data_IF_346349946660
#
_entry.id   IF_346349946660
#
_cell.length_a   1.000
_cell.length_b   1.000
_cell.length_c   1.000
_cell.angle_alpha   90.00
_cell.angle_beta   90.00
_cell.angle_gamma   90.00
#
_symmetry.space_group_name_H-M   'P 1'
#
loop_
_entity.id
_entity.type
_entity.pdbx_description
1 polymer ?
#
# COMPACT_ATOMS: atom_id res chain seq x y z
N UNK A 1 -23.31 32.39 32.89
CA UNK A 1 -22.28 31.40 32.89
C UNK A 1 -21.21 32.23 32.76
N UNK A 2 -20.03 32.12 33.42
CA UNK A 2 -18.81 33.88 33.54
C UNK A 2 -18.39 32.70 32.18
N UNK A 3 -17.45 34.12 31.40
CA UNK A 3 -16.17 34.21 30.43
C UNK A 3 -15.42 33.16 30.18
N UNK A 4 -14.62 32.98 31.95
CA UNK A 4 -13.84 32.07 32.76
C UNK A 4 -14.48 30.70 32.04
N UNK A 5 -15.49 30.43 32.44
CA UNK A 5 -15.86 29.05 32.96
C UNK A 5 -16.24 28.33 31.37
N UNK A 6 -16.81 29.17 30.56
CA UNK A 6 -16.41 28.64 29.05
C UNK A 6 -14.89 28.66 28.48
N UNK A 7 -13.94 28.94 28.97
CA UNK A 7 -12.55 29.37 28.50
C UNK A 7 -11.99 27.94 28.49
N UNK A 8 -12.77 27.73 30.41
CA UNK A 8 -12.00 26.08 30.73
C UNK A 8 -12.59 25.03 29.56
N UNK A 9 -14.24 25.02 29.79
CA UNK A 9 -14.91 24.22 29.20
C UNK A 9 -14.03 23.76 27.68
N UNK A 10 -13.95 25.29 26.98
CA UNK A 10 -13.34 24.73 25.78
C UNK A 10 -11.78 24.29 25.44
N UNK A 11 -11.06 25.07 26.42
CA UNK A 11 -9.81 24.03 26.99
C UNK A 11 -9.61 22.94 27.08
N UNK A 12 -10.83 22.37 28.20
CA UNK A 12 -10.86 20.89 28.19
C UNK A 12 -11.49 20.15 27.16
N UNK A 13 -12.45 20.31 26.32
CA UNK A 13 -12.67 20.02 25.28
C UNK A 13 -11.71 19.86 23.93
N UNK A 14 -10.69 20.78 24.15
CA UNK A 14 -9.36 20.40 23.44
C UNK A 14 -8.60 19.30 24.06
N UNK A 15 -8.03 19.54 25.22
CA UNK A 15 -7.58 18.19 25.82
C UNK A 15 -8.10 17.39 25.65
N UNK A 16 -9.01 17.01 26.08
CA UNK A 16 -9.69 15.29 25.23
C UNK A 16 -9.87 15.05 24.21
N UNK A 17 -9.77 16.23 23.02
CA UNK A 17 -10.17 16.11 21.30
C UNK A 17 -8.79 15.44 21.36
N UNK A 18 -7.59 16.54 21.65
CA UNK A 18 -6.21 16.01 21.50
C UNK A 18 -5.82 14.64 22.21
N UNK A 19 -6.38 13.52 23.32
CA UNK A 19 -6.58 12.76 23.62
C UNK A 19 -6.75 11.60 22.96
N UNK A 20 -7.74 11.98 22.21
CA UNK A 20 -8.42 10.96 21.54
C UNK A 20 -7.75 10.91 20.03
N UNK A 21 -7.30 11.73 19.76
CA UNK A 21 -6.18 12.07 18.07
C UNK A 21 -5.34 10.89 18.35
N UNK A 22 -5.11 10.03 19.31
CA UNK A 22 -3.88 9.26 18.75
C UNK A 22 -4.45 8.36 17.88
N UNK A 23 -4.26 8.65 16.34
CA UNK A 23 -4.20 7.37 15.59
C UNK A 23 -4.76 5.83 15.76
N UNK A 24 -5.94 5.94 15.79
CA UNK A 24 -6.98 4.72 16.11
C UNK A 24 -7.10 4.81 14.51
N UNK A 25 -6.51 4.43 13.64
CA UNK A 25 -6.96 3.60 12.53
C UNK A 25 -7.90 2.42 12.93
N UNK A 26 -9.48 2.71 12.01
CA UNK A 26 -10.37 1.94 12.14
C UNK A 26 -10.10 0.76 11.43
N UNK A 27 -9.41 1.29 9.87
CA UNK A 27 -9.00 -0.09 9.67
C UNK A 27 -8.16 -0.99 9.82
N UNK A 28 -8.67 -2.24 9.78
CA UNK A 28 -7.24 -3.34 9.81
C UNK A 28 -6.19 -3.79 8.86
N UNK A 29 -5.29 -4.20 9.58
CA UNK A 29 -3.99 -3.87 9.21
C UNK A 29 -3.70 -4.85 7.93
N UNK A 30 -3.49 -4.39 6.93
CA UNK A 30 -3.18 -5.13 5.84
C UNK A 30 -1.84 -5.28 5.23
N UNK A 31 -1.67 -6.56 4.43
CA UNK A 31 -0.22 -7.17 4.27
C UNK A 31 -0.25 -6.79 2.13
N UNK A 32 1.06 -6.77 2.02
CA UNK A 32 0.78 -6.75 0.83
C UNK A 32 2.31 -7.80 0.17
N UNK A 33 2.53 -8.92 -0.26
CA UNK A 33 3.38 -9.30 -0.67
C UNK A 33 3.40 -8.90 -2.16
N UNK A 34 4.23 -8.95 -2.72
CA UNK A 34 5.13 -9.07 -4.07
C UNK A 34 5.83 -10.29 -4.47
N UNK A 35 5.92 -11.15 -5.57
CA UNK A 35 6.46 -12.13 -5.83
C UNK A 35 7.29 -11.91 -7.41
N UNK A 36 8.54 -12.28 -7.77
CA UNK A 36 9.20 -12.48 -8.47
C UNK A 36 8.40 -13.59 -9.69
N UNK A 37 7.59 -13.34 -10.83
CA UNK A 37 7.52 -14.69 -11.45
C UNK A 37 7.94 -14.08 -12.49
N UNK A 38 8.64 -13.16 -13.11
CA UNK A 38 9.21 -12.99 -14.34
C UNK A 38 9.75 -14.44 -15.39
N UNK A 39 10.25 -15.45 -14.46
CA UNK A 39 11.09 -16.54 -15.15
C UNK A 39 12.37 -16.25 -15.72
N UNK A 40 12.81 -17.26 -15.68
CA UNK A 40 14.43 -17.44 -16.76
C UNK A 40 15.40 -16.84 -16.26
N UNK A 41 15.64 -17.02 -14.63
CA UNK A 41 16.36 -16.35 -14.54
C UNK A 41 16.45 -15.18 -13.74
N UNK A 42 15.66 -14.17 -14.28
CA UNK A 42 15.50 -12.67 -13.70
C UNK A 42 15.82 -12.14 -12.82
N UNK A 43 16.31 -11.12 -12.01
CA UNK A 43 16.30 -10.46 -10.74
C UNK A 43 15.15 -9.28 -11.42
N UNK A 44 14.79 -9.20 -10.23
CA UNK A 44 13.25 -8.31 -10.28
C UNK A 44 13.53 -7.12 -9.20
N UNK A 45 14.41 -5.81 -9.58
CA UNK A 45 14.31 -4.59 -9.03
C UNK A 45 12.79 -4.27 -8.96
N UNK A 46 12.66 -3.38 -7.59
CA UNK A 46 11.51 -3.34 -7.06
C UNK A 46 12.07 -1.38 -6.07
N UNK A 47 11.27 -0.82 -6.63
CA UNK A 47 11.07 0.83 -5.29
C UNK A 47 9.83 0.77 -4.99
N UNK A 48 9.21 0.88 -3.94
CA UNK A 48 8.02 1.13 -3.44
C UNK A 48 7.65 2.68 -2.36
N UNK A 49 6.61 3.35 -2.97
CA UNK A 49 6.10 4.18 -1.72
C UNK A 49 4.95 4.29 -1.78
N UNK A 50 4.26 5.06 -1.20
CA UNK A 50 2.86 5.72 -0.44
C UNK A 50 3.75 7.83 -0.59
N UNK A 51 2.45 7.97 -0.19
CA UNK A 51 2.58 9.46 -0.21
C UNK A 51 3.65 9.66 1.05
N UNK A 52 3.19 9.09 2.04
CA UNK A 52 3.61 9.17 3.69
C UNK A 52 5.05 8.56 4.14
N UNK A 53 4.85 7.33 3.17
CA UNK A 53 6.20 5.96 3.31
C UNK A 53 6.99 5.93 2.21
N UNK A 54 7.79 5.34 2.36
CA UNK A 54 9.40 5.27 1.24
C UNK A 54 9.45 3.73 1.89
N UNK A 55 9.67 3.15 0.96
CA UNK A 55 9.85 0.88 1.30
C UNK A 55 11.26 1.10 0.83
N UNK A 56 11.48 1.97 0.12
CA UNK A 56 13.33 1.50 -0.74
C UNK A 56 13.14 0.54 -1.43
N UNK A 57 14.48 0.34 -2.11
CA UNK A 57 14.26 -0.55 -3.41
C UNK A 57 14.99 -2.25 -2.95
N UNK A 58 14.48 -2.90 -3.08
CA UNK A 58 14.61 -4.22 -3.08
C UNK A 58 14.86 -5.08 -4.49
N UNK A 59 15.43 -5.78 -4.62
CA UNK A 59 16.25 -7.22 -5.62
C UNK A 59 15.82 -8.24 -5.27
N UNK A 60 15.05 -8.72 -6.19
CA UNK A 60 14.29 -9.84 -5.49
C UNK A 60 14.64 -11.18 -6.76
N UNK A 61 15.32 -12.19 -6.72
CA UNK A 61 16.05 -13.33 -7.30
C UNK A 61 14.59 -13.77 -7.54
N UNK A 62 14.57 -15.24 -8.66
CA UNK A 62 13.61 -15.85 -9.17
C UNK A 62 13.18 -16.23 -8.40
N UNK A 63 11.70 -16.45 -8.39
CA UNK A 63 10.69 -17.03 -6.82
C UNK A 63 10.83 -16.15 -5.66
N UNK A 64 11.55 -14.78 -5.22
CA UNK A 64 12.14 -14.22 -4.18
C UNK A 64 10.79 -13.51 -4.11
N UNK A 65 10.80 -13.04 -2.36
CA UNK A 65 9.13 -11.84 -2.21
C UNK A 65 9.71 -11.06 -1.61
N UNK A 66 9.04 -9.95 -2.00
CA UNK A 66 8.94 -8.39 -0.93
C UNK A 66 7.47 -8.43 -0.62
N UNK A 67 7.49 -8.06 1.17
CA UNK A 67 6.68 -8.45 2.02
C UNK A 67 6.59 -7.34 2.84
N UNK A 68 5.45 -6.24 2.93
CA UNK A 68 5.07 -5.07 4.21
C UNK A 68 3.69 -5.29 4.22
N UNK A 69 3.76 -4.66 5.54
CA UNK A 69 2.40 -4.02 6.12
C UNK A 69 2.08 -2.96 6.95
N UNK A 70 0.92 -1.86 6.74
CA UNK A 70 0.51 -1.21 7.19
C UNK A 70 -1.01 -0.97 7.60
N UNK A 71 -1.19 -0.11 7.90
CA UNK A 71 -2.51 0.52 8.42
C UNK A 71 -3.16 1.62 7.57
N UNK A 72 -4.44 1.25 6.65
CA UNK A 72 -4.23 2.48 5.54
C UNK A 72 -4.93 3.75 6.73
N UNK A 73 -4.69 4.81 6.17
CA UNK A 73 -5.28 6.17 6.77
C UNK A 73 -6.78 6.09 6.68
N UNK A 74 -7.23 7.01 7.86
CA UNK A 74 -8.56 7.13 7.88
C UNK A 74 -9.26 8.68 6.97
N UNK A 75 -7.76 9.41 7.31
CA UNK A 75 -8.29 10.91 6.34
C UNK A 75 -8.03 10.91 4.90
N UNK A 76 -7.45 9.69 4.39
CA UNK A 76 -7.21 10.30 2.93
C UNK A 76 -6.69 8.69 2.56
N UNK A 77 -7.45 8.27 1.45
CA UNK A 77 -6.95 7.22 0.65
C UNK A 77 -5.63 6.62 0.59
N UNK A 78 -5.20 5.67 1.34
CA UNK A 78 -3.98 4.97 1.50
C UNK A 78 -3.60 4.61 -0.26
N UNK A 79 -2.33 4.92 -0.91
CA UNK A 79 -1.89 3.96 -2.23
C UNK A 79 -0.30 3.59 -1.97
N UNK A 80 -0.14 2.89 -2.53
CA UNK A 80 1.37 2.32 -2.67
C UNK A 80 1.54 2.30 -4.16
N UNK A 81 2.73 2.79 -4.60
CA UNK A 81 2.95 2.50 -5.87
C UNK A 81 4.45 2.06 -5.75
N UNK A 82 4.68 1.13 -7.38
CA UNK A 82 6.18 0.40 -7.07
C UNK A 82 6.35 0.82 -8.46
N UNK A 83 8.13 0.82 -9.30
CA UNK A 83 8.01 0.96 -10.39
C UNK A 83 9.20 -0.82 -9.69
N UNK A 84 9.11 -1.06 -11.21
CA UNK A 84 9.56 -2.04 -11.26
C UNK A 84 10.44 -2.52 -12.60
N UNK A 85 11.95 -2.89 -12.23
CA UNK A 85 12.67 -2.97 -13.49
C UNK A 85 13.48 -4.33 -13.55
N UNK A 86 13.52 -4.90 -14.92
CA UNK A 86 14.19 -5.74 -15.09
C UNK A 86 14.70 -5.59 -16.42
N UNK A 87 15.32 -6.58 -17.12
CA UNK A 87 16.01 -6.61 -18.83
C UNK A 87 14.88 -6.31 -19.58
N UNK A 88 13.83 -6.81 -19.58
CA UNK A 88 12.51 -6.52 -20.14
C UNK A 88 12.23 -5.31 -20.31
N UNK A 89 11.91 -4.19 -19.33
CA UNK A 89 11.95 -2.75 -19.47
C UNK A 89 11.84 -2.73 -17.39
N UNK A 90 10.87 -1.19 -17.83
CA UNK A 90 10.86 -0.15 -16.46
C UNK A 90 9.39 -0.22 -16.80
N UNK A 91 9.11 -0.31 -15.67
CA UNK A 91 7.44 -0.18 -15.24
C UNK A 91 7.14 0.30 -14.10
N UNK A 92 5.76 0.90 -13.75
CA UNK A 92 5.00 1.28 -12.80
C UNK A 92 3.68 0.79 -12.46
N UNK A 93 2.87 0.48 -11.28
CA UNK A 93 2.36 0.22 -11.38
C UNK A 93 1.60 0.89 -9.76
N UNK A 94 0.62 0.78 -9.37
CA UNK A 94 -0.29 0.72 -8.31
C UNK A 94 -0.69 -0.54 -7.56
N UNK A 95 0.44 -1.55 -6.61
CA UNK A 95 0.19 -2.51 -6.28
C UNK A 95 -0.69 -2.40 -4.76
N UNK A 96 -1.40 -1.41 -4.69
CA UNK A 96 -2.61 -1.42 -3.21
C UNK A 96 -3.30 -0.01 -3.74
N UNK A 97 -4.60 0.22 -3.43
CA UNK A 97 -5.37 1.37 -3.90
C UNK A 97 -6.82 1.01 -2.77
N UNK A 98 -6.30 1.70 -1.53
CA UNK A 98 -7.65 1.59 -0.35
C UNK A 98 -8.91 1.24 -0.69
N UNK A 99 -9.18 2.21 -1.84
CA UNK A 99 -10.65 2.26 -2.33
C UNK A 99 -11.05 1.14 -3.31
N UNK A 100 -9.87 0.40 -4.45
CA UNK A 100 -10.15 -0.40 -5.43
C UNK A 100 -10.07 -1.83 -4.80
N UNK A 101 -9.35 -1.87 -3.76
CA UNK A 101 -8.61 -3.63 -3.60
C UNK A 101 -9.41 -4.18 -2.40
N UNK A 102 -9.45 -3.42 -1.02
CA UNK A 102 -10.06 -3.48 0.00
C UNK A 102 -9.63 -4.74 0.72
N UNK A 103 -8.18 -5.18 0.26
CA UNK A 103 -7.68 -6.55 0.39
C UNK A 103 -7.19 -6.15 1.78
N UNK A 104 -7.07 -7.44 2.94
CA UNK A 104 -6.32 -7.47 4.23
C UNK A 104 -4.98 -8.14 3.48
N UNK A 105 -4.90 -9.40 2.71
CA UNK A 105 -3.81 -10.08 2.52
C UNK A 105 -3.81 -10.03 1.00
N UNK A 106 -3.27 -8.94 0.14
CA UNK A 106 -3.00 -8.96 -0.91
C UNK A 106 -1.57 -9.32 -1.74
N UNK A 107 -2.06 -10.45 -2.67
CA UNK A 107 -0.44 -10.77 -3.25
C UNK A 107 -0.16 -10.65 -4.69
N UNK A 108 0.38 -9.92 -5.10
CA UNK A 108 0.68 -10.05 -6.29
C UNK A 108 1.69 -11.12 -6.92
N UNK A 109 1.90 -11.45 -8.16
CA UNK A 109 2.70 -12.20 -8.77
C UNK A 109 3.24 -11.39 -10.08
N UNK A 110 4.36 -10.67 -9.94
CA UNK A 110 4.71 -10.13 -11.16
C UNK A 110 5.04 -10.64 -12.28
N UNK A 111 4.71 -10.72 -13.76
CA UNK A 111 5.26 -11.83 -14.82
C UNK A 111 5.31 -10.98 -16.11
N UNK A 112 5.94 -11.22 -17.14
CA UNK A 112 6.09 -9.89 -17.88
C UNK A 112 5.30 -9.57 -18.61
N UNK A 113 3.94 -10.23 -18.71
CA UNK A 113 2.51 -9.26 -19.15
C UNK A 113 2.03 -7.93 -18.17
N UNK A 114 2.26 -8.54 -16.77
CA UNK A 114 1.41 -7.68 -15.56
C UNK A 114 2.13 -7.93 -14.48
N UNK A 115 1.60 -6.89 -13.46
CA UNK A 115 0.92 -7.43 -12.27
C UNK A 115 0.00 -8.45 -11.83
N UNK A 116 -0.59 -9.36 -11.27
CA UNK A 116 -1.06 -10.36 -11.14
C UNK A 116 -1.73 -10.11 -9.57
N UNK A 117 -2.63 -9.59 -9.28
CA UNK A 117 -3.12 -9.38 -7.66
C UNK A 117 -3.65 -10.72 -7.37
N UNK A 118 -4.07 -11.58 -6.15
CA UNK A 118 -4.40 -12.45 -5.91
C UNK A 118 -5.26 -11.86 -4.53
N UNK A 119 -6.46 -11.74 -4.18
CA UNK A 119 -7.16 -11.25 -3.10
C UNK A 119 -7.96 -12.00 -2.15
N UNK A 120 -7.19 -12.60 -1.27
CA UNK A 120 -7.65 -13.60 -0.71
C UNK A 120 -8.93 -13.69 -0.03
N UNK A 121 -9.27 -12.34 0.66
CA UNK A 121 -10.40 -11.81 1.49
C UNK A 121 -11.89 -12.21 0.32
N UNK A 122 -11.32 -12.04 -1.02
CA UNK A 122 -12.52 -11.87 -1.86
C UNK A 122 -12.24 -13.34 -3.15
N UNK A 123 -11.61 -14.52 -2.65
CA UNK A 123 -11.12 -15.42 -3.36
C UNK A 123 -11.12 -14.67 -4.82
N UNK A 124 -10.79 -13.29 -5.45
CA UNK A 124 -11.20 -12.97 -6.81
C UNK A 124 -9.57 -12.79 -7.13
N UNK A 125 -8.95 -12.78 -8.99
CA UNK A 125 -7.78 -12.77 -9.27
C UNK A 125 -7.97 -11.50 -10.54
N UNK A 126 -7.25 -10.80 -10.47
CA UNK A 126 -6.95 -9.59 -11.30
C UNK A 126 -5.67 -9.15 -11.53
N UNK A 127 -5.56 -9.28 -13.12
CA UNK A 127 -4.47 -9.04 -13.86
C UNK A 127 -4.98 -7.35 -14.52
N UNK A 128 -3.09 -6.97 -14.30
CA UNK A 128 -3.20 -5.29 -14.62
C UNK A 128 -2.27 -5.30 -15.57
N UNK A 129 -2.21 -5.19 -17.32
CA UNK A 129 -1.93 -5.35 -18.04
C UNK A 129 -0.51 -4.16 -18.39
N UNK A 130 0.74 -4.49 -18.61
CA UNK A 130 1.47 -3.30 -18.70
C UNK A 130 0.90 -2.03 -19.74
N UNK A 131 0.62 -0.94 -19.74
CA UNK A 131 1.22 -0.12 -21.12
C UNK A 131 1.64 -0.43 -22.09
N UNK A 132 1.33 -0.72 -23.37
CA UNK A 132 2.09 -0.74 -24.89
C UNK A 132 3.25 0.28 -24.89
N UNK A 133 4.46 0.99 -25.16
CA UNK A 133 4.96 1.52 -25.42
C UNK A 133 4.44 1.62 -27.12
N UNK A 134 3.65 2.44 -27.62
CA UNK A 134 3.79 2.89 -29.03
C UNK A 134 4.94 3.19 -29.71
#
# INVERSE_FOLDING_TARGET
MSLYNIRIEFLLMLLFFSLTMCSASIFGRVHVKISNELGQGLVLNLHCKSRDDDLGSHALPIHGSFQFSFRPSVIRTTIFTCSFQWNGGYHVAEIYNHDRDRCRNCTWSIIPSGPWLYNFDTKKSYCYLWPQKG
#
